data_IF_511899137038
#
_entry.id   IF_511899137038
#
_cell.length_a   1.000
_cell.length_b   1.000
_cell.length_c   1.000
_cell.angle_alpha   90.00
_cell.angle_beta   90.00
_cell.angle_gamma   90.00
#
_symmetry.space_group_name_H-M   'P 1'
#
loop_
_entity.id
_entity.type
_entity.pdbx_description
1 polymer ?
#
# COMPACT_ATOMS: atom_id res chain seq x y z
N UNK A 1 -7.37 14.76 -21.64
CA UNK A 1 -6.59 13.46 -21.08
C UNK A 1 -6.85 12.79 -20.13
N UNK A 2 -6.97 11.64 -20.32
CA UNK A 2 -7.75 10.60 -18.81
C UNK A 2 -6.51 10.29 -17.79
N UNK A 3 -7.01 11.03 -16.35
CA UNK A 3 -6.21 11.13 -15.43
C UNK A 3 -5.59 9.48 -15.28
N UNK A 4 -3.96 9.85 -14.81
CA UNK A 4 -3.55 8.74 -14.78
C UNK A 4 -3.75 7.38 -13.48
N UNK A 5 -4.32 6.09 -13.91
CA UNK A 5 -4.96 5.56 -12.63
C UNK A 5 -4.11 5.08 -11.67
N UNK A 6 -2.67 5.41 -11.83
CA UNK A 6 -1.52 5.27 -10.37
C UNK A 6 -0.68 6.42 -10.31
N UNK A 7 -0.86 6.76 -8.68
CA UNK A 7 -0.44 8.06 -8.13
C UNK A 7 0.77 7.52 -7.17
N UNK A 8 1.76 8.81 -7.36
CA UNK A 8 2.90 7.91 -6.02
C UNK A 8 2.68 9.17 -4.73
N UNK A 9 2.44 8.59 -3.59
CA UNK A 9 2.42 9.40 -2.11
C UNK A 9 3.55 8.90 -1.29
N UNK A 10 3.95 9.78 -0.53
CA UNK A 10 4.60 9.16 0.66
C UNK A 10 3.79 8.47 1.68
N UNK A 11 3.86 8.10 2.43
CA UNK A 11 2.98 6.67 3.60
C UNK A 11 3.75 6.36 4.35
N UNK A 12 2.89 6.33 6.00
CA UNK A 12 3.22 6.04 7.08
C UNK A 12 2.35 4.50 6.82
N UNK A 13 2.63 3.55 7.18
CA UNK A 13 2.11 2.34 7.47
C UNK A 13 1.40 2.27 8.94
N UNK A 14 0.56 2.04 9.08
CA UNK A 14 -0.46 2.16 10.23
C UNK A 14 -1.20 1.28 10.90
N UNK A 15 -1.88 0.26 9.83
CA UNK A 15 -2.06 -1.01 9.95
C UNK A 15 -1.99 -2.26 9.14
N UNK A 16 -1.72 -3.36 9.82
CA UNK A 16 -2.15 -4.54 8.47
C UNK A 16 -2.58 -5.68 8.82
N UNK A 17 -3.40 -6.36 7.79
CA UNK A 17 -4.45 -7.28 7.72
C UNK A 17 -4.19 -8.32 7.22
N UNK A 18 -3.79 -9.39 7.26
CA UNK A 18 -4.28 -10.62 6.20
C UNK A 18 -4.82 -10.85 5.61
N UNK A 19 -4.40 -11.02 4.02
CA UNK A 19 -5.84 -10.64 3.03
C UNK A 19 -5.55 -12.54 2.47
N UNK A 20 -5.95 -13.16 2.73
CA UNK A 20 -5.85 -14.46 1.88
C UNK A 20 -4.68 -15.21 2.20
N UNK A 21 -3.88 -15.60 1.51
CA UNK A 21 -2.66 -16.24 1.64
C UNK A 21 -1.21 -15.14 1.41
N UNK A 22 -1.82 -14.82 0.21
CA UNK A 22 -0.14 -13.54 -0.26
C UNK A 22 -0.19 -12.85 0.11
N UNK A 23 -1.13 -12.27 0.65
CA UNK A 23 -1.68 -10.62 0.45
C UNK A 23 -1.63 -10.10 2.14
N UNK A 24 -1.97 -8.64 1.97
CA UNK A 24 -2.33 -7.62 3.00
C UNK A 24 -3.04 -6.47 2.49
N UNK A 25 -4.14 -6.41 3.35
CA UNK A 25 -4.77 -4.75 3.56
C UNK A 25 -3.68 -3.77 4.57
N UNK A 26 -3.46 -2.91 3.70
CA UNK A 26 -2.41 -1.83 4.33
C UNK A 26 -3.11 -0.68 4.63
N UNK A 27 -3.40 0.14 6.29
CA UNK A 27 -3.41 1.18 6.30
C UNK A 27 -2.44 2.34 6.42
N UNK A 28 -2.38 3.74 5.08
CA UNK A 28 -1.44 4.12 5.11
C UNK A 28 -1.78 5.34 5.36
N UNK A 29 -1.08 6.63 6.25
CA UNK A 29 -0.89 7.51 6.78
C UNK A 29 -0.57 8.51 5.52
N UNK A 30 -1.01 9.16 5.44
CA UNK A 30 -0.43 10.21 4.04
C UNK A 30 -0.56 11.99 3.89
N UNK A 31 0.02 12.41 4.09
CA UNK A 31 0.16 14.10 3.89
C UNK A 31 -0.94 14.92 3.35
N UNK A 32 -1.10 14.31 1.89
CA UNK A 32 -2.79 15.06 1.60
C UNK A 32 -3.33 14.02 0.55
N UNK A 33 -3.84 12.70 1.41
CA UNK A 33 -4.83 11.76 1.10
C UNK A 33 -5.67 11.84 2.44
N UNK A 34 -4.43 11.82 3.23
CA UNK A 34 -5.20 11.51 4.79
C UNK A 34 -5.06 10.16 4.83
N UNK A 35 -5.91 9.08 5.75
CA UNK A 35 -5.62 8.05 6.15
C UNK A 35 -6.91 7.51 4.45
N UNK A 36 -5.85 6.67 4.05
CA UNK A 36 -6.08 5.49 2.84
C UNK A 36 -6.18 4.21 3.41
N UNK A 37 -6.77 3.16 2.35
CA UNK A 37 -6.52 1.69 2.27
C UNK A 37 -5.78 1.42 1.14
N UNK A 38 -5.25 0.38 1.22
CA UNK A 38 -4.81 -0.47 -0.03
C UNK A 38 -4.05 -1.78 0.12
N UNK A 39 -4.47 -2.93 -0.70
CA UNK A 39 -3.87 -3.83 -1.13
C UNK A 39 -2.63 -4.19 -1.65
N UNK A 40 -1.81 -4.41 -0.84
CA UNK A 40 -0.47 -4.97 -1.08
C UNK A 40 -0.76 -6.21 -1.87
N UNK A 41 -0.19 -6.71 -2.66
CA UNK A 41 -1.03 -8.06 -3.50
C UNK A 41 0.62 -8.62 -3.49
N UNK A 42 0.69 -10.13 -3.11
CA UNK A 42 2.25 -10.91 -2.91
C UNK A 42 2.72 -10.31 -1.94
N UNK A 43 2.19 -9.61 -1.42
CA UNK A 43 3.40 -8.62 -0.39
C UNK A 43 4.16 -10.18 0.79
N UNK A 44 3.43 -10.85 1.13
CA UNK A 44 3.55 -12.04 2.28
C UNK A 44 4.47 -13.28 1.30
N UNK A 45 4.46 -13.26 0.07
CA UNK A 45 5.35 -14.29 -0.26
C UNK A 45 6.63 -14.34 -0.13
N UNK A 46 7.12 -15.18 -0.07
CA UNK A 46 8.71 -15.22 0.39
C UNK A 46 10.16 -14.13 -0.30
N UNK A 47 10.01 -14.32 -1.74
CA UNK A 47 10.71 -13.69 -2.42
C UNK A 47 9.91 -11.94 -2.79
N UNK A 48 9.07 -11.53 -1.82
CA UNK A 48 8.59 -10.42 -2.04
C UNK A 48 9.57 -8.97 -2.01
N UNK A 49 9.71 -8.49 -2.96
CA UNK A 49 10.43 -7.54 -2.55
C UNK A 49 9.84 -6.43 -1.65
N UNK A 50 8.52 -6.18 -1.54
CA UNK A 50 7.66 -5.27 -0.84
C UNK A 50 7.20 -5.41 0.50
N UNK A 51 7.80 -6.02 0.78
CA UNK A 51 7.36 -7.20 2.59
C UNK A 51 7.88 -5.87 3.33
N UNK A 52 9.66 -5.80 3.17
CA UNK A 52 10.13 -5.21 4.09
C UNK A 52 10.10 -3.33 3.71
N UNK A 53 9.59 -2.80 2.81
CA UNK A 53 9.07 -1.71 2.65
C UNK A 53 7.72 -0.96 3.46
N UNK A 54 6.81 -2.22 3.43
CA UNK A 54 5.39 -2.24 4.08
C UNK A 54 5.34 -2.75 4.91
N UNK A 55 6.39 -2.62 6.37
CA UNK A 55 5.90 -2.85 7.50
C UNK A 55 5.80 -1.85 8.46
N UNK A 56 5.39 -2.17 9.89
CA UNK A 56 4.43 -0.99 10.36
C UNK A 56 5.75 0.15 10.94
N UNK A 57 4.93 1.48 11.00
CA UNK A 57 5.73 2.64 11.17
C UNK A 57 7.00 2.56 10.17
N UNK A 58 6.87 2.13 8.94
CA UNK A 58 7.99 2.53 7.87
C UNK A 58 7.15 3.78 7.44
N UNK A 59 8.10 4.67 7.07
CA UNK A 59 8.10 6.06 6.02
C UNK A 59 8.29 5.57 4.84
N UNK A 60 7.38 5.23 3.68
CA UNK A 60 7.86 4.99 2.40
C UNK A 60 7.40 5.73 1.56
N UNK A 61 7.83 5.64 -0.22
CA UNK A 61 7.24 5.96 -1.27
C UNK A 61 6.81 4.90 -1.72
N UNK A 62 5.08 5.62 -2.27
CA UNK A 62 4.47 4.05 -2.46
C UNK A 62 3.84 4.70 -3.93
N UNK A 63 3.51 3.99 -4.66
CA UNK A 63 2.95 3.78 -6.35
C UNK A 63 1.72 3.11 -5.70
N UNK A 64 0.36 3.79 -5.89
CA UNK A 64 -1.14 3.31 -5.64
C UNK A 64 -1.82 3.30 -6.91
N UNK A 65 -2.64 2.46 -7.19
CA UNK A 65 -3.05 2.45 -8.22
C UNK A 65 -4.82 2.03 -7.72
N UNK A 66 -5.75 3.51 -8.15
CA UNK A 66 -7.15 3.32 -7.71
C UNK A 66 -8.22 2.51 -8.50
N UNK A 67 -8.83 1.61 -7.77
CA UNK A 67 -9.68 0.78 -7.82
C UNK A 67 -11.14 1.65 -9.09
N UNK A 68 -11.34 0.45 -9.74
CA UNK A 68 -12.84 0.85 -10.40
C UNK A 68 -13.65 0.56 -9.34
N UNK A 69 -14.50 1.24 -8.79
CA UNK A 69 -15.93 0.82 -8.39
C UNK A 69 -16.34 -0.22 -9.16
#
# INVERSE_FOLDING_TARGET
MPKPRTYQTEAIIIKKIKLGEADRILTLYTPHLGKIQGVAKGVRRPRSKLAGHLELLTHSQVSLARGRN
#
